data_IF_344549147259
#
_entry.id   IF_344549147259
#
_cell.length_a   1.000
_cell.length_b   1.000
_cell.length_c   1.000
_cell.angle_alpha   90.00
_cell.angle_beta   90.00
_cell.angle_gamma   90.00
#
_symmetry.space_group_name_H-M   'P 1'
#
loop_
_entity.id
_entity.type
_entity.pdbx_description
1 polymer ?
#
# COMPACT_ATOMS: atom_id res chain seq x y z
N UNK A 1 2.59 3.66 -19.69
CA UNK A 1 1.24 3.89 -18.43
C UNK A 1 -0.23 3.37 -19.06
N UNK A 2 -0.97 3.59 -18.63
CA UNK A 2 -2.51 2.81 -19.43
C UNK A 2 -2.88 4.47 -19.90
N UNK A 3 -3.35 4.38 -21.05
CA UNK A 3 -4.18 5.70 -21.66
C UNK A 3 -5.39 5.68 -22.40
N UNK A 4 -6.06 6.11 -22.30
CA UNK A 4 -7.66 6.55 -22.59
C UNK A 4 -8.36 7.69 -23.07
N UNK A 5 -9.02 7.75 -24.26
CA UNK A 5 -10.06 8.90 -24.23
C UNK A 5 -10.85 9.21 -23.08
N UNK A 6 -11.25 10.37 -22.62
CA UNK A 6 -11.99 10.69 -21.48
C UNK A 6 -13.90 9.79 -21.49
N UNK A 7 -14.25 9.51 -20.62
CA UNK A 7 -15.31 8.60 -20.73
C UNK A 7 -15.67 7.27 -21.48
N UNK A 8 -14.36 7.18 -22.23
CA UNK A 8 -13.94 6.01 -23.37
C UNK A 8 -13.56 4.77 -22.82
N UNK A 9 -13.65 3.82 -22.10
CA UNK A 9 -13.06 2.51 -21.35
C UNK A 9 -12.41 1.50 -22.47
N UNK A 10 -13.15 1.84 -23.47
CA UNK A 10 -12.89 0.66 -24.89
C UNK A 10 -11.56 0.97 -25.51
N UNK A 11 -11.49 2.54 -25.59
CA UNK A 11 -9.66 3.19 -26.14
C UNK A 11 -8.41 2.58 -25.60
N UNK A 12 -8.82 2.35 -24.63
CA UNK A 12 -7.28 1.93 -23.24
C UNK A 12 -6.10 1.51 -23.94
N UNK A 13 -5.30 1.70 -24.54
CA UNK A 13 -3.86 1.53 -24.44
C UNK A 13 -2.90 1.78 -23.57
N UNK A 14 -1.96 0.83 -23.40
CA UNK A 14 -0.52 1.73 -22.92
C UNK A 14 0.65 2.12 -23.67
N UNK A 15 0.67 3.23 -23.08
CA UNK A 15 1.95 4.22 -23.70
C UNK A 15 3.30 3.62 -22.78
N UNK A 16 4.21 2.58 -23.39
CA UNK A 16 5.52 2.72 -22.82
C UNK A 16 6.43 3.98 -22.58
N UNK A 17 7.18 3.55 -21.64
CA UNK A 17 7.72 4.75 -20.49
C UNK A 17 9.14 5.04 -21.46
N UNK A 18 9.76 3.82 -21.64
CA UNK A 18 10.84 4.24 -22.10
C UNK A 18 11.15 4.67 -23.71
N UNK A 19 10.00 4.13 -24.36
CA UNK A 19 10.10 4.42 -25.77
C UNK A 19 8.67 5.15 -26.44
N UNK A 20 7.97 5.30 -25.63
CA UNK A 20 6.72 5.80 -26.00
C UNK A 20 5.99 5.34 -27.15
N UNK A 21 6.42 4.07 -27.26
CA UNK A 21 5.15 2.94 -27.88
C UNK A 21 4.01 2.97 -27.40
N UNK A 22 3.18 2.79 -28.81
CA UNK A 22 1.55 2.41 -28.34
C UNK A 22 2.10 0.62 -28.38
N UNK A 23 1.22 0.35 -26.77
CA UNK A 23 0.71 -1.08 -27.33
C UNK A 23 -0.64 -1.41 -26.78
N UNK A 24 -1.63 -1.89 -27.77
CA UNK A 24 -2.71 -2.54 -27.44
C UNK A 24 -2.62 -3.91 -26.83
N UNK A 25 -3.89 -4.25 -26.24
CA UNK A 25 -3.82 -5.61 -25.16
C UNK A 25 -3.77 -6.64 -25.88
N UNK A 26 -3.85 -6.66 -26.88
CA UNK A 26 -3.90 -8.05 -27.75
C UNK A 26 -2.91 -7.92 -28.47
N UNK A 27 -2.07 -7.27 -28.34
CA UNK A 27 -0.25 -6.97 -28.96
C UNK A 27 0.46 -7.61 -27.45
N UNK A 28 0.02 -7.67 -26.28
CA UNK A 28 0.38 -8.54 -25.42
C UNK A 28 0.79 -10.21 -25.67
N UNK A 29 2.08 -10.66 -25.90
CA UNK A 29 3.06 -11.50 -25.81
C UNK A 29 4.29 -11.62 -25.08
N UNK A 30 3.45 -12.71 -24.17
CA UNK A 30 4.42 -13.39 -22.93
C UNK A 30 5.62 -14.36 -23.32
N UNK A 31 5.22 -14.79 -24.51
CA UNK A 31 6.39 -16.33 -25.12
C UNK A 31 8.01 -15.97 -25.30
N UNK A 32 8.11 -14.79 -24.75
CA UNK A 32 9.58 -14.31 -25.10
C UNK A 32 9.89 -13.11 -23.56
N UNK A 33 9.05 -13.09 -22.76
CA UNK A 33 9.06 -12.40 -21.80
C UNK A 33 9.98 -12.78 -20.82
N UNK A 34 10.28 -11.39 -19.89
CA UNK A 34 11.80 -11.80 -19.17
C UNK A 34 11.04 -11.20 -17.92
N UNK A 35 11.70 -11.41 -16.63
CA UNK A 35 11.45 -10.66 -15.59
C UNK A 35 13.16 -10.54 -15.10
N UNK A 36 13.58 -8.64 -15.32
CA UNK A 36 14.91 -8.42 -14.91
C UNK A 36 14.73 -7.54 -13.96
N UNK A 37 15.64 -7.55 -12.79
CA UNK A 37 16.18 -7.18 -12.15
C UNK A 37 16.46 -5.26 -12.38
N UNK A 38 15.78 -4.52 -12.28
CA UNK A 38 16.28 -2.96 -12.96
C UNK A 38 17.83 -2.61 -12.05
N UNK A 39 17.92 -3.12 -10.90
CA UNK A 39 19.44 -2.80 -10.20
C UNK A 39 20.38 -4.22 -10.87
N UNK A 40 20.28 -5.07 -10.65
CA UNK A 40 21.56 -6.15 -11.37
C UNK A 40 21.81 -6.16 -12.45
N UNK A 41 20.32 -6.28 -13.25
CA UNK A 41 20.54 -6.73 -14.67
C UNK A 41 20.19 -8.34 -14.44
N UNK A 42 20.21 -9.19 -13.43
CA UNK A 42 19.75 -10.14 -13.31
C UNK A 42 18.61 -10.72 -13.72
N UNK A 43 18.30 -11.90 -14.31
CA UNK A 43 16.82 -11.82 -15.20
C UNK A 43 16.75 -13.47 -14.93
N UNK A 44 15.34 -13.40 -15.36
CA UNK A 44 14.28 -15.20 -15.36
C UNK A 44 13.19 -15.53 -16.74
N UNK A 45 13.27 -15.96 -17.34
CA UNK A 45 12.03 -16.27 -17.51
C UNK A 45 10.54 -17.40 -17.21
N UNK A 46 11.01 -18.07 -16.04
CA UNK A 46 10.62 -19.01 -15.48
C UNK A 46 10.95 -18.97 -13.97
N UNK A 47 11.37 -18.38 -13.40
CA UNK A 47 11.50 -18.44 -11.90
C UNK A 47 12.46 -19.98 -11.87
N UNK A 48 13.19 -20.04 -12.39
CA UNK A 48 13.64 -21.78 -12.70
C UNK A 48 15.33 -21.25 -12.82
N UNK A 49 15.48 -21.19 -14.15
CA UNK A 49 16.60 -20.41 -14.71
C UNK A 49 17.46 -19.33 -14.30
N UNK A 50 18.28 -18.82 -14.37
CA UNK A 50 18.94 -17.29 -13.49
C UNK A 50 19.96 -17.08 -14.80
N UNK A 51 20.15 -15.83 -15.35
CA UNK A 51 20.79 -15.19 -16.04
C UNK A 51 21.24 -14.16 -15.96
N UNK A 52 22.44 -13.70 -15.57
CA UNK A 52 23.50 -12.70 -15.36
C UNK A 52 22.68 -11.38 -16.45
N UNK A 53 23.14 -10.16 -16.17
CA UNK A 53 23.08 -9.72 -16.85
C UNK A 53 24.34 -9.11 -18.67
N UNK A 54 24.81 -10.29 -18.54
CA UNK A 54 25.46 -10.58 -19.89
C UNK A 54 25.29 -11.58 -20.45
N UNK A 55 24.34 -12.41 -19.81
CA UNK A 55 23.61 -13.80 -20.28
C UNK A 55 24.07 -15.06 -20.18
N UNK A 56 24.59 -15.08 -18.74
CA UNK A 56 25.55 -16.51 -18.55
C UNK A 56 24.33 -16.63 -17.60
N UNK A 57 24.01 -18.87 -17.27
CA UNK A 57 23.42 -18.63 -16.20
C UNK A 57 24.13 -18.68 -14.98
N UNK A 58 23.55 -18.44 -14.38
CA UNK A 58 23.88 -18.21 -12.69
C UNK A 58 22.83 -19.19 -11.81
N UNK A 59 23.66 -19.56 -10.33
CA UNK A 59 22.63 -20.21 -9.45
C UNK A 59 21.54 -18.95 -9.25
N UNK A 60 20.50 -19.84 -8.83
CA UNK A 60 19.49 -19.17 -8.44
C UNK A 60 19.50 -17.81 -7.43
N UNK A 61 19.40 -16.86 -6.86
CA UNK A 61 19.46 -16.05 -5.76
C UNK A 61 18.51 -16.45 -4.82
N UNK A 62 19.35 -16.19 -3.43
CA UNK A 62 18.56 -16.85 -2.16
C UNK A 62 17.24 -15.87 -1.92
N UNK A 63 17.40 -14.88 -2.36
CA UNK A 63 15.98 -14.50 -2.33
C UNK A 63 15.47 -13.40 -3.08
N UNK A 64 14.43 -13.70 -3.68
CA UNK A 64 13.14 -12.82 -5.37
C UNK A 64 12.38 -12.13 -4.35
N UNK A 65 12.15 -11.07 -5.26
CA UNK A 65 10.64 -10.30 -4.77
C UNK A 65 10.51 -9.47 -5.87
N UNK A 66 9.45 -9.54 -6.84
CA UNK A 66 8.72 -9.12 -7.91
C UNK A 66 8.05 -7.63 -7.67
N UNK A 67 8.05 -6.47 -8.35
CA UNK A 67 6.96 -5.83 -8.20
C UNK A 67 6.48 -5.71 -9.63
N UNK A 68 4.68 -6.17 -9.08
CA UNK A 68 3.86 -6.69 -10.65
C UNK A 68 2.44 -5.92 -10.13
N UNK A 69 2.04 -5.13 -11.69
CA UNK A 69 0.63 -5.30 -11.31
C UNK A 69 -0.43 -5.80 -12.02
N UNK A 70 -1.72 -5.28 -12.41
CA UNK A 70 -3.16 -6.37 -12.59
C UNK A 70 -2.98 -6.27 -14.09
N UNK A 71 -2.24 -5.35 -14.61
CA UNK A 71 -2.42 -5.34 -16.50
C UNK A 71 -1.42 -6.00 -17.19
N UNK A 72 -0.61 -7.07 -16.30
CA UNK A 72 0.22 -8.17 -17.21
C UNK A 72 -0.64 -10.01 -17.09
N UNK A 73 -2.09 -9.13 -16.44
CA UNK A 73 -2.49 -10.21 -15.79
C UNK A 73 -3.41 -10.86 -17.27
N UNK A 74 -3.57 -12.33 -17.43
CA UNK A 74 -4.41 -12.84 -18.66
C UNK A 74 -5.93 -12.77 -18.36
N UNK A 75 -5.92 -12.39 -16.89
CA UNK A 75 -7.51 -13.05 -15.91
C UNK A 75 -8.42 -11.44 -15.98
N UNK A 76 -7.88 -10.18 -16.95
CA UNK A 76 -8.42 -9.30 -16.64
C UNK A 76 -7.68 -8.08 -17.56
N UNK A 77 -8.83 -7.80 -18.29
CA UNK A 77 -8.85 -6.91 -19.35
C UNK A 77 -8.10 -5.46 -19.01
N UNK A 78 -7.36 -4.51 -19.80
CA UNK A 78 -7.43 -3.23 -19.61
C UNK A 78 -8.77 -2.27 -19.27
N UNK A 79 -9.37 -2.63 -20.07
CA UNK A 79 -10.97 -1.97 -20.22
C UNK A 79 -11.90 -2.50 -18.80
N UNK A 80 -11.47 -3.23 -18.50
CA UNK A 80 -11.77 -3.60 -16.97
C UNK A 80 -11.48 -2.97 -16.16
N UNK A 81 -9.69 -2.80 -16.03
CA UNK A 81 -9.06 -1.68 -14.78
C UNK A 81 -9.66 -0.37 -15.00
N UNK A 82 -9.83 0.01 -16.04
CA UNK A 82 -10.23 1.60 -16.42
C UNK A 82 -11.60 1.78 -16.02
N UNK A 83 -12.19 0.68 -16.07
CA UNK A 83 -13.57 0.95 -15.46
C UNK A 83 -13.67 0.90 -13.83
N UNK A 84 -12.80 -0.13 -13.17
CA UNK A 84 -12.54 -0.31 -11.99
C UNK A 84 -11.76 0.74 -11.13
N UNK A 85 -11.54 1.73 -11.96
CA UNK A 85 -10.79 2.60 -11.37
C UNK A 85 -11.52 3.39 -11.64
N UNK A 86 -12.35 4.12 -12.76
CA UNK A 86 -13.40 4.98 -12.70
C UNK A 86 -14.62 4.72 -11.56
N UNK A 87 -14.76 3.84 -11.07
CA UNK A 87 -15.91 3.39 -10.13
C UNK A 87 -14.99 3.79 -8.69
N UNK A 88 -13.51 3.98 -8.43
CA UNK A 88 -13.08 4.66 -7.44
C UNK A 88 -13.45 6.15 -7.05
N UNK A 89 -13.95 6.65 -8.42
CA UNK A 89 -13.68 8.38 -8.01
C UNK A 89 -15.05 8.55 -7.34
N UNK A 90 -14.16 9.41 -5.83
CA UNK A 90 -15.38 9.59 -4.53
C UNK A 90 -15.51 9.00 -3.67
N UNK A 91 -14.73 7.80 -4.14
CA UNK A 91 -14.62 6.55 -2.78
C UNK A 91 -13.28 6.41 -2.44
N UNK A 92 -13.05 6.98 -1.57
CA UNK A 92 -11.61 6.66 -0.72
C UNK A 92 -11.31 5.05 -0.81
N UNK A 93 -12.24 4.23 0.13
CA UNK A 93 -11.75 2.71 0.33
C UNK A 93 -11.88 2.07 -1.02
N UNK A 94 -12.76 2.29 -2.01
CA UNK A 94 -12.44 1.80 -2.98
C UNK A 94 -11.36 2.31 -3.93
N UNK A 95 -10.46 2.85 -3.74
CA UNK A 95 -9.62 4.26 -4.62
C UNK A 95 -8.07 3.33 -3.42
N UNK A 96 -8.17 3.11 -2.16
CA UNK A 96 -7.11 2.28 -1.28
C UNK A 96 -7.14 0.97 -1.96
N UNK A 97 -8.42 0.46 -2.42
CA UNK A 97 -8.29 -1.19 -2.75
C UNK A 97 -7.57 -1.16 -4.00
N UNK A 98 -8.09 -0.40 -4.69
CA UNK A 98 -7.06 -0.39 -6.30
C UNK A 98 -6.07 -0.28 -6.27
N UNK A 99 -5.44 1.10 -5.83
CA UNK A 99 -4.11 1.06 -5.75
C UNK A 99 -3.07 -0.50 -5.03
N UNK A 100 -3.67 -0.63 -3.58
CA UNK A 100 -2.90 -2.14 -3.36
C UNK A 100 -3.00 -2.87 -4.14
N UNK A 101 -4.33 -3.61 -4.80
CA UNK A 101 -4.28 -4.74 -5.35
C UNK A 101 -4.22 -4.69 -6.84
N UNK A 102 -4.72 -3.57 -7.78
CA UNK A 102 -4.87 -3.64 -8.73
C UNK A 102 -3.31 -2.82 -9.33
N UNK A 103 -2.65 -1.87 -8.82
CA UNK A 103 -1.27 -1.06 -8.85
C UNK A 103 -0.31 -1.77 -7.99
N UNK A 104 -0.71 -2.55 -6.97
CA UNK A 104 0.89 -3.38 -6.48
C UNK A 104 1.51 -2.41 -5.64
N UNK A 105 0.74 -0.97 -5.35
CA UNK A 105 1.54 0.15 -4.92
C UNK A 105 0.93 0.07 -3.40
N UNK A 106 2.17 0.60 -2.76
CA UNK A 106 1.33 0.99 -0.98
C UNK A 106 0.54 2.31 -0.98
N UNK A 107 -0.57 2.31 -0.37
CA UNK A 107 -1.75 3.57 -0.34
C UNK A 107 -1.06 4.20 1.21
N UNK A 108 -0.76 5.11 0.80
CA UNK A 108 -0.62 6.22 1.76
C UNK A 108 -2.65 7.20 1.87
N UNK A 109 -2.81 6.94 2.74
CA UNK A 109 -4.07 7.29 2.78
C UNK A 109 -3.25 9.52 3.17
N UNK A 110 -4.01 10.46 2.44
CA UNK A 110 -4.19 11.67 2.83
C UNK A 110 -4.90 12.20 4.18
N UNK A 111 -4.87 11.34 5.37
CA UNK A 111 -4.73 11.48 6.48
C UNK A 111 -5.22 12.91 6.83
N UNK A 112 -6.27 13.64 6.83
CA UNK A 112 -6.19 15.22 7.42
C UNK A 112 -4.99 15.56 8.11
N UNK A 113 -4.42 16.68 7.67
CA UNK A 113 -3.16 17.02 8.16
C UNK A 113 -2.94 16.59 10.13
N UNK A 114 -2.01 15.26 9.95
CA UNK A 114 -1.57 14.56 11.04
C UNK A 114 -1.13 16.29 12.17
N UNK A 115 -2.13 16.63 13.48
CA UNK A 115 -1.81 17.88 13.83
C UNK A 115 -0.29 17.49 14.14
N UNK A 116 1.22 18.84 14.23
CA UNK A 116 2.19 18.68 14.89
C UNK A 116 1.89 18.05 16.44
N UNK A 117 2.88 16.99 16.54
CA UNK A 117 2.70 16.74 18.12
C UNK A 117 3.10 17.68 18.90
N UNK A 118 3.82 18.72 18.42
CA UNK A 118 3.67 20.08 19.68
C UNK A 118 2.48 20.58 19.60
N UNK A 119 2.22 20.96 18.48
CA UNK A 119 0.48 21.56 18.55
C UNK A 119 -0.63 20.89 19.41
N UNK A 120 -0.71 19.15 19.26
CA UNK A 120 -1.45 18.64 20.26
C UNK A 120 -0.92 18.84 21.42
N UNK A 121 0.53 18.77 21.85
CA UNK A 121 1.31 19.22 22.80
C UNK A 121 0.43 20.80 23.78
N UNK A 122 0.57 21.38 22.96
CA UNK A 122 -0.44 22.57 23.62
C UNK A 122 -1.62 22.81 23.83
N UNK A 123 -2.46 21.49 22.97
CA UNK A 123 -3.94 21.26 23.85
C UNK A 123 -4.09 20.46 24.96
N UNK A 124 -3.14 20.03 25.73
CA UNK A 124 -3.43 19.26 27.05
C UNK A 124 -4.01 20.50 27.87
N UNK A 125 -5.43 19.36 28.43
CA UNK A 125 -5.83 19.95 29.48
C UNK A 125 -5.48 18.85 30.78
N UNK A 126 -4.90 19.74 31.64
CA UNK A 126 -4.47 19.28 33.10
C UNK A 126 -6.03 19.06 33.88
N UNK A 127 -6.36 17.82 34.25
CA UNK A 127 -7.31 17.13 34.74
C UNK A 127 -6.61 16.53 36.28
N UNK A 128 -7.46 17.31 36.93
CA UNK A 128 -7.14 16.85 38.75
C UNK A 128 -7.12 15.48 38.93
N UNK A 129 -6.98 14.49 39.32
CA UNK A 129 -6.68 13.49 39.32
C UNK A 129 -5.46 12.71 40.67
N UNK A 130 -6.36 12.73 42.02
CA UNK A 130 -5.42 12.51 42.90
C UNK A 130 -5.25 11.63 42.87
N UNK A 131 -3.57 10.84 42.80
CA UNK A 131 -3.39 9.63 43.53
C UNK A 131 -2.84 9.33 44.59
N UNK A 132 -3.88 8.08 44.94
CA UNK A 132 -3.90 7.63 46.42
C UNK A 132 -2.45 7.19 46.96
N UNK A 133 -1.84 7.62 48.06
CA UNK A 133 -0.53 7.31 48.80
C UNK A 133 -0.55 5.83 48.04
N UNK A 134 -1.26 4.54 48.43
CA UNK A 134 -0.66 3.45 48.18
C UNK A 134 -0.77 3.17 46.78
N UNK A 135 -1.06 3.57 45.73
CA UNK A 135 -1.12 3.61 44.08
C UNK A 135 0.44 3.71 44.31
N UNK A 136 0.91 2.27 43.79
CA UNK A 136 2.89 1.87 43.33
C UNK A 136 2.51 2.13 41.62
N UNK A 137 1.61 1.83 41.20
CA UNK A 137 2.23 1.94 39.05
C UNK A 137 0.49 2.23 39.06
N UNK A 138 0.68 3.12 37.79
CA UNK A 138 -1.02 3.57 36.71
C UNK A 138 -0.84 2.98 35.21
N UNK A 139 -1.96 2.70 34.89
CA UNK A 139 -2.21 1.83 33.92
C UNK A 139 -3.50 2.82 33.15
N UNK A 140 -3.40 2.96 32.06
CA UNK A 140 -4.44 3.90 31.26
C UNK A 140 -4.44 2.74 30.31
N UNK A 141 -6.13 2.68 29.79
CA UNK A 141 -6.68 2.14 28.59
C UNK A 141 -7.26 3.70 27.99
N UNK A 142 -6.77 3.45 26.32
CA UNK A 142 -7.61 4.43 25.48
C UNK A 142 -7.83 3.62 24.83
N UNK A 143 -9.26 3.84 24.68
CA UNK A 143 -10.20 3.44 23.47
C UNK A 143 -10.68 4.09 22.15
N UNK A 144 -10.39 4.02 21.17
CA UNK A 144 -10.48 5.07 20.01
C UNK A 144 -11.95 4.73 19.14
N UNK A 145 -13.09 5.70 19.03
CA UNK A 145 -14.10 5.83 18.71
C UNK A 145 -14.26 7.03 17.10
N UNK A 146 -15.24 6.89 16.91
CA UNK A 146 -15.94 7.79 15.13
C UNK A 146 -15.35 8.70 15.82
N UNK A 147 -15.68 9.34 16.85
CA UNK A 147 -15.50 10.78 17.09
C UNK A 147 -14.66 11.47 18.67
N UNK A 148 -14.17 10.31 19.56
CA UNK A 148 -13.29 10.86 20.56
C UNK A 148 -12.89 9.50 20.52
N UNK A 149 -11.87 10.08 21.99
CA UNK A 149 -11.10 9.20 22.13
C UNK A 149 -11.62 8.81 23.80
N UNK A 150 -11.60 7.71 24.21
CA UNK A 150 -11.99 7.19 25.81
C UNK A 150 -10.81 6.83 26.39
N UNK A 151 -10.88 7.56 27.18
CA UNK A 151 -9.65 6.86 28.61
C UNK A 151 -9.85 7.13 29.62
N UNK A 152 -9.31 6.13 30.71
CA UNK A 152 -9.64 5.44 31.63
C UNK A 152 -8.10 5.15 32.29
N UNK A 153 -7.51 5.61 33.50
CA UNK A 153 -6.53 5.55 34.60
C UNK A 153 -7.12 4.28 35.71
N UNK A 154 -6.33 3.74 35.71
CA UNK A 154 -6.00 3.22 36.79
C UNK A 154 -5.45 2.97 38.08
N UNK A 155 -5.30 3.21 39.42
CA UNK A 155 -4.17 3.04 40.12
C UNK A 155 -4.35 2.22 40.71
N UNK A 156 -2.84 1.38 40.48
CA UNK A 156 -2.68 -0.35 41.63
C UNK A 156 -1.67 0.04 42.75
N UNK A 157 -2.36 -0.61 43.59
CA UNK A 157 -1.99 -1.36 44.87
C UNK A 157 -1.46 -2.27 45.17
N UNK A 158 -0.55 -2.68 46.63
CA UNK A 158 -0.53 -4.48 46.79
C UNK A 158 -1.37 -5.17 46.91
N UNK A 159 -1.15 -6.23 46.33
CA UNK A 159 -2.20 -7.24 46.14
C UNK A 159 -3.38 -6.99 44.96
N UNK A 160 -2.88 -6.23 43.75
CA UNK A 160 -3.97 -6.07 42.86
C UNK A 160 -5.43 -4.74 43.39
N UNK A 161 -5.37 -4.27 44.30
CA UNK A 161 -6.07 -3.42 44.46
C UNK A 161 -6.11 -1.97 44.11
N UNK A 162 -7.28 -1.79 43.52
CA UNK A 162 -7.32 -0.91 42.66
C UNK A 162 -8.46 0.41 42.41
N UNK A 163 -8.09 1.48 42.05
CA UNK A 163 -8.58 2.77 41.81
C UNK A 163 -8.72 3.29 41.01
#
# INVERSE_FOLDING_TARGET
GLKWTPDDPSSVFYLCEHNACVIRQQELDFTDARYICEKTGIWTRDGILWFSSSGEEIEPPDSVTFHIWTAYSPFTTWVQIVKDWMKTKGDTGKRKTFVNTTLGETWEAKIGERPDAEVMAERKEHYSAPVPDRVAYLTAGIDSQLDRYEMRVWGWGPGEESW
#
